data_IF_487460447588
#
_entry.id   IF_487460447588
#
_cell.length_a   1.000
_cell.length_b   1.000
_cell.length_c   1.000
_cell.angle_alpha   90.00
_cell.angle_beta   90.00
_cell.angle_gamma   90.00
#
_symmetry.space_group_name_H-M   'P 1'
#
loop_
_entity.id
_entity.type
_entity.pdbx_description
1 polymer ?
#
# COMPACT_ATOMS: atom_id res chain seq x y z
N UNK A 1 34.79 -15.94 -91.93
CA UNK A 1 35.14 -15.63 -90.47
C UNK A 1 34.44 -14.51 -89.60
N UNK A 2 33.01 -14.32 -89.81
CA UNK A 2 32.43 -13.52 -89.17
C UNK A 2 30.89 -14.04 -88.51
N UNK A 3 31.25 -15.65 -88.08
CA UNK A 3 30.19 -16.21 -87.22
C UNK A 3 30.26 -16.04 -85.41
N UNK A 4 31.67 -15.90 -85.54
CA UNK A 4 32.03 -15.15 -84.11
C UNK A 4 31.57 -14.13 -83.11
N UNK A 5 31.30 -13.31 -84.30
CA UNK A 5 30.75 -11.87 -83.70
C UNK A 5 29.79 -11.23 -82.94
N UNK A 6 28.58 -12.40 -83.84
CA UNK A 6 26.88 -12.45 -83.27
C UNK A 6 27.19 -13.00 -82.04
N UNK A 7 28.00 -14.23 -81.96
CA UNK A 7 27.46 -15.03 -80.84
C UNK A 7 28.29 -14.26 -79.41
N UNK A 8 29.37 -13.54 -79.72
CA UNK A 8 29.57 -12.57 -78.58
C UNK A 8 28.22 -11.42 -78.43
N UNK A 9 27.94 -10.89 -79.21
CA UNK A 9 26.72 -10.28 -78.98
C UNK A 9 25.39 -10.63 -77.99
N UNK A 10 25.13 -11.73 -78.47
CA UNK A 10 24.15 -12.47 -77.88
C UNK A 10 24.56 -12.47 -76.08
N UNK A 11 25.85 -13.30 -76.20
CA UNK A 11 26.03 -13.59 -74.95
C UNK A 11 26.75 -12.71 -74.22
N UNK A 12 26.81 -11.55 -74.22
CA UNK A 12 26.65 -9.60 -73.77
C UNK A 12 25.15 -9.16 -73.52
N UNK A 13 24.21 -9.15 -74.35
CA UNK A 13 23.00 -9.13 -74.50
C UNK A 13 22.65 -9.99 -72.99
N UNK A 14 22.93 -11.43 -73.19
CA UNK A 14 22.18 -12.09 -71.90
C UNK A 14 23.40 -12.00 -70.76
N UNK A 15 23.98 -11.60 -70.51
CA UNK A 15 24.70 -11.18 -69.13
C UNK A 15 24.12 -10.08 -68.77
N UNK A 16 23.57 -8.91 -69.49
CA UNK A 16 23.17 -7.87 -69.25
C UNK A 16 21.77 -8.33 -68.54
N UNK A 17 21.01 -8.83 -69.39
CA UNK A 17 19.36 -9.40 -68.40
C UNK A 17 19.75 -10.29 -67.54
N UNK A 18 20.71 -11.32 -67.26
CA UNK A 18 20.99 -12.08 -66.37
C UNK A 18 21.03 -10.92 -65.15
N UNK A 19 21.88 -9.91 -65.60
CA UNK A 19 22.17 -8.82 -64.12
C UNK A 19 21.25 -7.97 -63.69
N UNK A 20 20.10 -7.90 -64.80
CA UNK A 20 19.22 -7.23 -64.40
C UNK A 20 18.49 -7.57 -63.73
N UNK A 21 18.10 -9.02 -64.03
CA UNK A 21 16.98 -9.92 -63.07
C UNK A 21 17.65 -10.44 -61.51
N UNK A 22 18.94 -10.58 -61.69
CA UNK A 22 19.92 -10.39 -60.54
C UNK A 22 19.68 -9.28 -59.69
N UNK A 23 19.63 -8.39 -60.25
CA UNK A 23 19.49 -6.87 -59.23
C UNK A 23 18.03 -6.88 -59.16
N UNK A 24 16.92 -6.78 -60.18
CA UNK A 24 15.50 -7.15 -59.57
C UNK A 24 14.83 -7.83 -58.43
N UNK A 25 15.68 -9.03 -58.37
CA UNK A 25 15.30 -10.15 -57.59
C UNK A 25 16.41 -9.53 -56.18
N UNK A 26 17.19 -9.05 -56.46
CA UNK A 26 18.07 -8.74 -54.99
C UNK A 26 17.24 -7.77 -54.17
N UNK A 27 16.72 -6.09 -54.99
CA UNK A 27 16.30 -5.13 -54.57
C UNK A 27 14.23 -5.57 -53.84
N UNK A 28 13.84 -6.41 -54.84
CA UNK A 28 12.93 -7.54 -54.31
C UNK A 28 12.73 -7.77 -52.92
N UNK A 29 13.78 -8.73 -52.72
CA UNK A 29 13.56 -8.79 -51.43
C UNK A 29 14.70 -8.20 -50.41
N UNK A 30 15.59 -7.22 -50.71
CA UNK A 30 15.85 -6.69 -49.56
C UNK A 30 14.82 -5.85 -49.14
N UNK A 31 13.96 -5.05 -49.93
CA UNK A 31 12.56 -4.30 -48.99
C UNK A 31 12.02 -5.49 -48.81
N UNK A 32 11.87 -6.35 -49.13
CA UNK A 32 11.04 -7.41 -48.21
C UNK A 32 10.87 -7.62 -46.99
N UNK A 33 12.48 -7.71 -46.65
CA UNK A 33 13.44 -8.27 -45.54
C UNK A 33 13.36 -6.54 -44.79
N UNK A 34 13.52 -5.39 -44.91
CA UNK A 34 13.31 -4.46 -44.38
C UNK A 34 12.07 -4.04 -43.78
N UNK A 35 11.02 -4.10 -44.79
CA UNK A 35 10.05 -4.14 -44.18
C UNK A 35 9.36 -5.06 -42.51
N UNK A 36 9.79 -6.72 -42.89
CA UNK A 36 9.59 -7.62 -41.83
C UNK A 36 10.56 -6.81 -41.07
N UNK A 37 11.48 -6.81 -40.84
CA UNK A 37 12.90 -5.87 -39.53
C UNK A 37 11.87 -4.67 -39.06
N UNK A 38 11.19 -3.37 -39.89
CA UNK A 38 11.13 -2.16 -39.09
C UNK A 38 9.46 -2.93 -38.92
N UNK A 39 8.54 -3.86 -39.33
CA UNK A 39 7.31 -4.53 -38.59
C UNK A 39 7.90 -5.46 -37.04
N UNK A 40 8.40 -5.99 -37.08
CA UNK A 40 9.12 -6.58 -35.45
C UNK A 40 9.85 -4.93 -34.84
N UNK A 41 10.67 -4.99 -34.92
CA UNK A 41 11.13 -3.78 -34.31
C UNK A 41 10.23 -2.85 -33.83
N UNK A 42 9.09 -2.53 -34.28
CA UNK A 42 7.92 -1.48 -34.17
C UNK A 42 7.09 -2.79 -33.16
N UNK A 43 6.81 -3.48 -33.09
CA UNK A 43 6.02 -4.29 -32.01
C UNK A 43 6.95 -4.80 -30.64
N UNK A 44 8.57 -4.80 -30.99
CA UNK A 44 9.41 -5.29 -29.89
C UNK A 44 9.49 -3.72 -28.90
N UNK A 45 9.26 -2.69 -29.33
CA UNK A 45 9.37 -1.21 -28.90
C UNK A 45 8.24 -1.18 -28.40
N UNK A 46 6.84 -1.41 -29.12
CA UNK A 46 5.54 -1.13 -28.33
C UNK A 46 4.98 -2.30 -26.90
N UNK A 47 5.87 -3.22 -27.68
CA UNK A 47 5.92 -4.33 -26.27
C UNK A 47 6.72 -3.83 -24.92
N UNK A 48 8.28 -3.17 -25.41
CA UNK A 48 8.97 -2.60 -24.19
C UNK A 48 8.42 -1.40 -23.25
N UNK A 49 7.45 -0.28 -24.33
CA UNK A 49 6.85 0.52 -23.77
C UNK A 49 5.69 -0.35 -22.86
N UNK A 50 4.71 -1.16 -23.43
CA UNK A 50 3.63 -1.76 -22.27
C UNK A 50 3.72 -2.25 -21.51
N UNK A 51 4.98 -3.03 -20.93
CA UNK A 51 5.93 -3.38 -19.67
C UNK A 51 6.28 -2.71 -18.99
N UNK A 52 7.00 -1.43 -19.54
CA UNK A 52 7.80 0.16 -18.60
C UNK A 52 6.19 0.52 -17.78
N UNK A 53 5.27 0.30 -19.16
CA UNK A 53 4.09 1.34 -18.50
C UNK A 53 3.10 0.43 -17.42
N UNK A 54 2.97 -1.01 -17.49
CA UNK A 54 2.42 -1.92 -16.52
C UNK A 54 2.98 -1.86 -15.30
N UNK A 55 4.39 -2.17 -15.35
CA UNK A 55 5.80 -1.97 -14.25
C UNK A 55 5.04 -1.02 -13.62
N UNK A 56 4.65 0.61 -13.70
CA UNK A 56 5.00 1.52 -13.23
C UNK A 56 3.23 2.08 -12.78
N UNK A 57 2.03 1.77 -13.65
CA UNK A 57 1.07 1.44 -12.88
C UNK A 57 0.84 0.18 -12.16
N UNK A 58 1.19 -0.62 -11.97
CA UNK A 58 1.18 -1.84 -10.79
C UNK A 58 1.15 -1.31 -9.39
N UNK A 59 2.27 -0.48 -9.04
CA UNK A 59 2.27 0.72 -8.01
C UNK A 59 1.16 1.01 -7.43
N UNK A 60 0.51 1.79 -8.31
CA UNK A 60 -0.45 2.46 -8.44
C UNK A 60 -1.85 1.26 -8.23
N UNK A 61 -2.29 0.10 -9.13
CA UNK A 61 -3.03 -0.64 -8.62
C UNK A 61 -2.91 -1.65 -7.66
N UNK A 62 -1.59 -1.63 -6.66
CA UNK A 62 -0.92 -1.97 -5.38
C UNK A 62 -1.86 -1.13 -4.12
N UNK A 63 -1.35 0.09 -4.41
CA UNK A 63 -1.75 1.46 -3.38
C UNK A 63 -3.50 1.24 -3.34
N UNK A 64 -4.08 1.27 -4.61
CA UNK A 64 -5.73 1.32 -4.59
C UNK A 64 -6.47 0.14 -4.37
N UNK A 65 -5.91 -1.10 -4.04
CA UNK A 65 -6.46 -2.06 -3.54
C UNK A 65 -6.62 -2.33 -2.57
N UNK A 66 -4.74 -2.04 -1.76
CA UNK A 66 -4.57 -2.04 -0.89
C UNK A 66 -4.84 -1.14 0.42
N UNK A 67 -5.22 0.55 0.21
CA UNK A 67 -5.94 1.28 0.95
C UNK A 67 -7.66 0.34 1.16
N UNK A 68 -8.41 0.46 0.18
CA UNK A 68 -9.50 -0.22 0.19
C UNK A 68 -9.91 -1.26 1.08
N UNK A 69 -8.48 -2.24 0.68
CA UNK A 69 -8.49 -3.89 1.89
C UNK A 69 -8.69 -3.22 2.91
N UNK A 70 -7.36 -2.62 3.15
CA UNK A 70 -7.41 -1.96 4.48
C UNK A 70 -8.89 -1.46 5.11
N UNK A 71 -9.14 0.12 4.33
CA UNK A 71 -10.71 0.80 4.72
C UNK A 71 -11.75 -1.02 5.01
N UNK A 72 -11.51 -2.09 4.09
CA UNK A 72 -12.71 -2.69 4.38
C UNK A 72 -12.17 -4.12 5.99
N UNK A 73 -11.30 -4.14 5.70
CA UNK A 73 -10.79 -4.35 7.45
C UNK A 73 -11.12 -3.30 8.52
N UNK A 74 -11.32 -2.91 8.58
CA UNK A 74 -11.61 -1.39 9.63
C UNK A 74 -12.88 -1.75 9.78
N UNK A 75 -13.53 -1.68 8.58
CA UNK A 75 -15.35 -1.26 8.80
C UNK A 75 -15.84 -2.88 8.93
N UNK A 76 -15.00 -4.36 8.86
CA UNK A 76 -15.66 -5.56 9.42
C UNK A 76 -15.05 -5.81 10.96
N UNK A 77 -13.96 -5.12 11.21
CA UNK A 77 -14.09 -4.70 12.53
C UNK A 77 -14.72 -3.73 13.59
N UNK A 78 -14.97 -2.44 12.69
CA UNK A 78 -16.14 -2.15 13.55
C UNK A 78 -17.78 -2.40 13.49
N UNK A 79 -18.06 -3.27 12.64
CA UNK A 79 -19.44 -3.63 12.09
C UNK A 79 -19.47 -4.96 12.88
N UNK A 80 -18.34 -5.94 12.96
CA UNK A 80 -18.64 -6.87 13.43
C UNK A 80 -18.48 -6.76 15.32
N UNK A 81 -17.85 -5.98 15.86
CA UNK A 81 -16.91 -5.41 16.71
C UNK A 81 -16.49 -6.31 17.85
N UNK A 82 -15.56 -6.86 16.62
CA UNK A 82 -14.20 -8.29 16.95
C UNK A 82 -13.24 -7.69 16.30
N UNK A 83 -12.27 -7.92 16.90
CA UNK A 83 -10.72 -7.77 16.72
C UNK A 83 -10.86 -8.85 15.38
N UNK A 84 -9.11 -8.75 14.50
CA UNK A 84 -8.60 -9.50 13.43
C UNK A 84 -8.25 -10.96 14.03
N UNK A 85 -8.39 -12.18 13.54
CA UNK A 85 -7.22 -12.97 14.18
C UNK A 85 -5.72 -12.60 13.38
N UNK A 86 -6.08 -12.78 12.71
CA UNK A 86 -4.84 -12.93 11.90
C UNK A 86 -4.91 -11.71 10.22
N UNK A 87 -4.47 -10.55 10.94
CA UNK A 87 -4.29 -9.48 9.85
C UNK A 87 -3.84 -9.97 8.21
N UNK A 88 -2.70 -10.47 8.35
CA UNK A 88 -2.13 -10.97 6.94
C UNK A 88 -3.13 -11.81 6.10
N UNK A 89 -3.76 -12.78 6.91
CA UNK A 89 -4.76 -13.85 5.73
C UNK A 89 -5.66 -12.85 5.37
N UNK A 90 -6.01 -12.15 6.25
CA UNK A 90 -7.45 -11.19 6.07
C UNK A 90 -7.01 -10.32 5.28
N UNK A 91 -6.10 -9.48 5.02
CA UNK A 91 -5.84 -8.72 4.47
C UNK A 91 -5.39 -8.90 3.07
N UNK A 92 -4.41 -9.97 2.68
CA UNK A 92 -4.69 -11.10 1.61
C UNK A 92 -5.71 -11.59 0.74
N UNK A 93 -6.77 -12.12 1.58
CA UNK A 93 -7.74 -12.30 1.34
C UNK A 93 -8.53 -11.37 0.60
N UNK A 94 -8.70 -9.66 1.18
CA UNK A 94 -10.16 -8.81 0.58
C UNK A 94 -8.63 -8.24 -0.76
N UNK A 95 -7.36 -8.47 -0.83
CA UNK A 95 -6.90 -7.93 -1.79
C UNK A 95 -7.43 -8.61 -2.83
N UNK A 96 -6.94 -9.80 -2.71
CA UNK A 96 -7.26 -10.51 -3.98
C UNK A 96 -8.76 -10.84 -4.15
N UNK A 97 -9.68 -11.22 -3.37
CA UNK A 97 -10.95 -11.45 -3.16
C UNK A 97 -12.29 -10.66 -2.87
N UNK A 98 -11.57 -9.60 -2.44
CA UNK A 98 -12.67 -8.83 -1.84
C UNK A 98 -13.74 -9.07 -1.02
N UNK A 99 -13.43 -9.98 -0.13
CA UNK A 99 -13.75 -11.01 1.01
C UNK A 99 -12.82 -11.08 2.03
N UNK A 100 -13.23 -11.06 3.26
CA UNK A 100 -12.64 -11.01 4.49
C UNK A 100 -13.55 -12.72 5.33
N UNK A 101 -13.17 -13.81 5.58
CA UNK A 101 -14.06 -14.78 6.35
C UNK A 101 -15.16 -14.95 5.22
N UNK A 102 -14.60 -15.14 3.78
CA UNK A 102 -15.69 -15.48 2.86
C UNK A 102 -16.92 -14.57 2.67
N UNK A 103 -16.49 -13.23 3.25
CA UNK A 103 -17.75 -12.77 3.43
C UNK A 103 -17.22 -11.06 2.34
N UNK A 104 -18.16 -11.34 1.53
CA UNK A 104 -18.21 -10.07 0.30
C UNK A 104 -18.32 -8.64 1.00
N UNK A 105 -17.17 -7.42 0.75
CA UNK A 105 -17.17 -6.56 1.10
C UNK A 105 -17.79 -5.65 -0.25
N UNK A 106 -18.48 -4.66 0.01
CA UNK A 106 -19.13 -3.90 -1.27
C UNK A 106 -18.46 -2.76 -1.78
N UNK A 107 -17.40 -2.45 -1.24
CA UNK A 107 -16.47 -1.59 -1.20
C UNK A 107 -15.26 -1.84 -2.26
N UNK A 108 -15.36 -3.05 -2.35
CA UNK A 108 -14.26 -4.53 -3.16
C UNK A 108 -14.69 -4.62 -4.39
N UNK A 109 -15.93 -4.58 -4.51
CA UNK A 109 -16.69 -4.74 -5.79
C UNK A 109 -15.65 -4.04 -6.93
N UNK A 110 -15.14 -5.24 -7.67
CA UNK A 110 -14.18 -3.90 -9.19
C UNK A 110 -13.36 -3.62 -8.53
N UNK A 111 -13.11 -3.78 -7.55
CA UNK A 111 -11.50 -2.71 -7.10
C UNK A 111 -10.65 -3.68 -6.23
N UNK A 112 -10.40 -4.89 -6.71
CA UNK A 112 -9.54 -6.01 -5.96
C UNK A 112 -8.29 -5.79 -7.09
N UNK A 113 -7.35 -6.30 -6.44
CA UNK A 113 -5.78 -6.33 -7.76
C UNK A 113 -6.41 -7.59 -8.66
N UNK A 114 -7.26 -8.28 -8.23
CA UNK A 114 -7.52 -9.06 -9.35
C UNK A 114 -7.96 -8.70 -10.88
N UNK A 115 -9.36 -7.55 -10.30
CA UNK A 115 -9.93 -7.04 -11.33
C UNK A 115 -8.73 -6.17 -11.70
N UNK A 116 -8.04 -5.04 -10.81
CA UNK A 116 -6.84 -4.64 -12.17
C UNK A 116 -6.12 -5.52 -12.54
N UNK A 117 -5.49 -6.58 -12.33
CA UNK A 117 -4.59 -7.53 -13.27
C UNK A 117 -5.69 -7.69 -14.62
N UNK A 118 -7.31 -8.10 -14.33
CA UNK A 118 -7.64 -8.31 -16.06
C UNK A 118 -8.19 -7.34 -16.72
N UNK A 119 -7.84 -6.45 -15.83
CA UNK A 119 -8.14 -5.13 -16.56
C UNK A 119 -7.12 -4.82 -17.39
N UNK A 120 -6.11 -4.94 -17.10
CA UNK A 120 -4.40 -4.69 -17.73
C UNK A 120 -4.59 -5.71 -18.77
N UNK A 121 -4.85 -7.12 -18.46
CA UNK A 121 -4.73 -7.98 -19.54
C UNK A 121 -5.86 -8.06 -20.87
N UNK A 122 -7.37 -7.27 -20.32
CA UNK A 122 -8.20 -7.04 -21.20
C UNK A 122 -7.48 -5.79 -22.27
N UNK A 123 -6.20 -5.25 -21.74
CA UNK A 123 -5.58 -3.91 -22.61
C UNK A 123 -4.62 -4.42 -23.67
N UNK A 124 -4.04 -5.58 -22.84
CA UNK A 124 -2.69 -6.15 -23.60
C UNK A 124 -2.98 -6.88 -24.83
N UNK A 125 -4.61 -7.55 -24.47
CA UNK A 125 -5.16 -8.09 -25.40
C UNK A 125 -5.58 -7.45 -26.96
N UNK A 126 -5.73 -6.27 -26.56
CA UNK A 126 -6.03 -5.23 -27.80
C UNK A 126 -4.91 -5.10 -28.88
N UNK A 127 -3.64 -5.21 -28.03
CA UNK A 127 -2.71 -5.27 -28.89
C UNK A 127 -1.89 -6.38 -29.07
N UNK A 128 -2.59 -7.49 -29.16
CA UNK A 128 -2.12 -8.60 -29.44
C UNK A 128 -0.76 -9.39 -28.57
N UNK A 129 -0.98 -8.83 -27.18
CA UNK A 129 -0.44 -9.14 -26.45
C UNK A 129 -0.97 -10.36 -25.28
N UNK A 130 -0.28 -11.21 -24.90
CA UNK A 130 -0.85 -11.84 -23.81
C UNK A 130 0.04 -11.67 -22.96
N UNK A 131 -0.58 -11.11 -21.40
CA UNK A 131 0.01 -10.93 -20.09
C UNK A 131 -0.72 -11.95 -19.25
N UNK A 132 0.27 -12.83 -18.74
CA UNK A 132 0.33 -13.15 -17.50
C UNK A 132 0.41 -12.50 -16.36
N UNK A 133 0.40 -12.14 -15.09
CA UNK A 133 0.78 -11.34 -13.86
C UNK A 133 1.00 -12.95 -12.89
N UNK A 134 1.56 -13.40 -12.56
CA UNK A 134 1.23 -14.06 -10.92
C UNK A 134 1.98 -13.48 -9.96
N UNK A 135 1.35 -13.22 -8.74
CA UNK A 135 1.73 -12.88 -7.44
C UNK A 135 2.20 -14.11 -6.29
N UNK A 136 3.40 -13.83 -6.39
CA UNK A 136 4.59 -15.09 -5.71
C UNK A 136 4.34 -14.96 -3.45
N UNK A 137 4.16 -13.93 -3.69
CA UNK A 137 3.77 -12.71 -2.20
C UNK A 137 3.33 -11.72 -2.00
N UNK A 138 2.24 -11.40 -0.86
CA UNK A 138 2.51 -10.21 -0.63
C UNK A 138 2.29 -9.82 0.76
N UNK A 139 2.67 -8.94 1.32
CA UNK A 139 2.95 -8.42 3.20
C UNK A 139 2.73 -7.02 3.13
N UNK A 140 2.19 -6.90 4.37
CA UNK A 140 1.63 -5.74 4.95
C UNK A 140 1.95 -5.46 6.45
N UNK A 141 3.12 -4.29 6.43
CA UNK A 141 3.57 -4.01 7.62
C UNK A 141 3.80 -2.52 7.70
N UNK A 142 4.48 -1.94 8.95
CA UNK A 142 5.27 -0.56 8.75
C UNK A 142 6.86 -0.17 8.63
N UNK A 143 6.69 0.81 8.02
CA UNK A 143 8.26 1.34 8.28
C UNK A 143 8.29 3.01 9.07
N UNK A 144 7.11 3.13 9.12
CA UNK A 144 7.09 4.30 10.45
C UNK A 144 6.00 4.31 10.67
N UNK A 145 5.22 5.33 12.01
CA UNK A 145 3.98 5.15 12.69
C UNK A 145 3.04 5.59 11.42
N UNK A 146 3.06 6.38 10.64
CA UNK A 146 2.04 6.64 9.70
C UNK A 146 1.36 6.00 8.57
N UNK A 147 2.47 5.50 8.57
CA UNK A 147 1.85 4.75 7.13
C UNK A 147 2.50 3.20 6.91
N UNK A 148 1.66 2.55 6.55
CA UNK A 148 1.15 1.29 6.18
C UNK A 148 2.19 0.97 4.97
N UNK A 149 3.13 0.01 4.63
CA UNK A 149 4.15 -0.63 3.78
C UNK A 149 3.07 -1.45 3.09
N UNK A 150 2.78 -1.99 1.65
CA UNK A 150 2.22 -3.09 1.31
C UNK A 150 3.95 -3.40 0.05
N UNK A 151 4.13 -4.55 0.25
CA UNK A 151 5.18 -5.33 -0.36
C UNK A 151 4.18 -6.24 -1.56
N UNK A 152 4.66 -6.24 -2.87
CA UNK A 152 4.25 -7.96 -3.78
C UNK A 152 5.26 -7.90 -4.40
N UNK A 153 5.88 -8.99 -4.52
CA UNK A 153 6.72 -10.30 -5.35
C UNK A 153 5.49 -10.74 -6.67
N UNK A 154 5.98 -9.94 -7.81
CA UNK A 154 5.22 -10.17 -8.95
C UNK A 154 5.83 -10.57 -10.12
N UNK A 155 5.68 -12.04 -10.80
CA UNK A 155 6.15 -12.21 -12.25
C UNK A 155 5.60 -12.10 -12.90
N UNK A 156 5.56 -11.29 -13.95
CA UNK A 156 5.07 -11.12 -15.11
C UNK A 156 5.66 -11.40 -16.51
N UNK A 157 4.78 -12.43 -17.24
CA UNK A 157 5.29 -13.24 -18.50
C UNK A 157 4.85 -12.58 -19.63
N UNK A 158 5.23 -12.10 -20.47
CA UNK A 158 4.58 -11.07 -21.57
C UNK A 158 5.03 -12.18 -22.67
N UNK A 159 4.23 -12.47 -23.55
CA UNK A 159 4.33 -12.74 -25.03
C UNK A 159 3.66 -12.40 -26.20
N UNK A 160 4.11 -12.12 -27.23
CA UNK A 160 2.83 -11.66 -28.54
C UNK A 160 2.46 -12.58 -29.05
N UNK A 161 0.95 -12.62 -29.35
CA UNK A 161 0.42 -13.81 -30.06
C UNK A 161 1.05 -14.42 -31.17
N UNK A 162 1.89 -14.24 -31.54
CA UNK A 162 2.66 -14.48 -32.86
C UNK A 162 4.13 -15.04 -32.47
N UNK A 163 4.05 -15.27 -31.40
CA UNK A 163 5.43 -15.63 -30.57
C UNK A 163 6.83 -15.18 -31.46
N UNK A 164 7.21 -13.66 -31.75
CA UNK A 164 8.10 -13.26 -32.28
C UNK A 164 8.75 -13.08 -30.82
N UNK A 165 8.43 -12.58 -29.81
CA UNK A 165 8.76 -11.74 -28.77
C UNK A 165 8.69 -12.14 -27.22
N UNK A 166 9.20 -12.79 -26.00
CA UNK A 166 8.58 -12.91 -25.21
C UNK A 166 9.75 -12.05 -23.91
N UNK A 167 9.06 -12.23 -22.91
CA UNK A 167 9.93 -11.22 -21.54
C UNK A 167 9.17 -11.79 -20.20
N UNK A 168 10.07 -11.75 -19.46
CA UNK A 168 9.97 -12.75 -18.24
C UNK A 168 10.36 -11.46 -17.26
N UNK A 169 9.78 -10.98 -16.15
CA UNK A 169 10.39 -10.29 -15.20
C UNK A 169 9.76 -10.31 -13.97
N UNK A 170 10.74 -10.71 -12.59
CA UNK A 170 10.00 -10.85 -11.89
C UNK A 170 10.83 -9.20 -10.77
N UNK A 171 9.58 -8.64 -10.05
CA UNK A 171 9.75 -7.40 -9.31
C UNK A 171 9.52 -7.58 -7.78
N UNK A 172 10.20 -6.65 -7.43
CA UNK A 172 8.94 -6.14 -5.94
C UNK A 172 8.76 -5.15 -5.91
N UNK A 173 7.38 -4.68 -5.51
CA UNK A 173 6.68 -3.56 -6.02
C UNK A 173 6.19 -2.89 -4.74
N UNK A 174 6.66 -2.24 -4.23
CA UNK A 174 5.93 -1.29 -2.86
C UNK A 174 5.19 0.15 -3.22
N UNK A 175 4.42 -0.18 -2.23
CA UNK A 175 3.11 1.24 -1.90
C UNK A 175 3.00 1.36 -0.82
N UNK A 176 2.61 2.34 -0.39
CA UNK A 176 2.44 3.13 0.83
C UNK A 176 1.32 3.83 1.25
N UNK A 177 0.61 3.56 1.89
CA UNK A 177 -0.54 3.99 2.63
C UNK A 177 -0.59 4.90 3.57
N UNK A 178 -0.96 6.24 3.38
CA UNK A 178 -1.41 6.57 4.68
C UNK A 178 -2.45 6.53 5.75
N UNK A 179 -2.22 6.29 7.29
CA UNK A 179 -2.81 6.13 8.39
C UNK A 179 -3.99 7.45 8.61
N UNK A 180 -3.66 8.34 7.98
CA UNK A 180 -4.27 10.01 8.74
C UNK A 180 -5.93 9.75 7.88
N UNK A 181 -6.45 9.85 8.89
CA UNK A 181 -7.95 9.68 8.75
C UNK A 181 -8.63 8.11 9.16
N UNK A 182 -7.84 6.89 9.02
CA UNK A 182 -8.56 5.66 9.78
C UNK A 182 -9.01 6.20 10.92
N UNK A 183 -10.19 5.18 11.18
CA UNK A 183 -10.70 4.83 12.08
C UNK A 183 -9.80 4.35 13.34
N UNK A 184 -9.55 4.64 14.66
CA UNK A 184 -9.27 3.50 15.80
C UNK A 184 -9.87 2.84 16.26
N UNK A 185 -9.66 0.96 15.84
CA UNK A 185 -10.35 0.36 16.41
C UNK A 185 -10.85 0.28 17.88
N UNK A 186 -9.63 0.52 18.68
CA UNK A 186 -9.87 0.40 20.31
C UNK A 186 -11.12 1.61 20.87
N UNK A 187 -10.63 3.05 20.24
CA UNK A 187 -11.93 3.87 20.78
C UNK A 187 -13.27 3.04 20.57
N UNK A 188 -13.72 2.61 19.10
CA UNK A 188 -14.57 2.03 18.54
C UNK A 188 -15.36 0.75 19.41
N UNK A 189 -14.38 0.07 19.69
CA UNK A 189 -14.81 -1.45 20.44
C UNK A 189 -14.85 -1.19 21.71
N UNK A 190 -14.26 -0.35 21.90
CA UNK A 190 -13.69 -0.04 24.10
C UNK A 190 -14.88 0.61 24.35
N UNK A 191 -15.72 1.99 23.37
CA UNK A 191 -16.95 2.06 23.57
C UNK A 191 -18.18 1.73 23.22
N UNK A 192 -17.93 0.24 22.68
CA UNK A 192 -19.38 -0.84 22.15
C UNK A 192 -19.68 0.22 20.60
N UNK A 193 -19.17 1.12 20.13
CA UNK A 193 -19.56 1.97 18.93
C UNK A 193 -20.22 2.82 18.95
N UNK A 194 -20.01 3.49 20.56
CA UNK A 194 -20.32 5.14 20.58
C UNK A 194 -19.24 6.28 20.70
N UNK A 195 -18.34 5.94 20.43
CA UNK A 195 -17.55 6.85 19.98
C UNK A 195 -16.30 6.78 18.86
N UNK A 196 -16.27 7.22 17.92
CA UNK A 196 -14.88 7.52 16.86
C UNK A 196 -14.07 8.18 17.05
N UNK A 197 -12.55 7.75 17.03
CA UNK A 197 -11.41 9.14 16.75
C UNK A 197 -11.13 8.00 15.30
N UNK A 198 -10.71 9.33 14.95
CA UNK A 198 -9.63 9.00 13.57
C UNK A 198 -8.23 9.38 13.85
N UNK A 199 -7.66 8.83 13.07
CA UNK A 199 -5.80 8.99 13.13
C UNK A 199 -5.55 10.38 12.57
N UNK A 200 -5.22 10.97 12.97
CA UNK A 200 -4.77 12.46 13.18
C UNK A 200 -3.85 13.18 14.17
N UNK A 201 -2.84 13.17 13.26
CA UNK A 201 -1.27 13.43 13.91
C UNK A 201 -1.47 14.82 14.74
N UNK A 202 -0.91 15.06 15.69
CA UNK A 202 -0.39 16.19 17.00
C UNK A 202 -0.42 16.84 15.69
N UNK A 203 -1.14 18.55 15.77
CA UNK A 203 -1.10 19.51 15.27
C UNK A 203 -0.12 20.58 15.99
N UNK A 204 0.21 20.70 17.17
CA UNK A 204 0.89 21.79 17.72
C UNK A 204 2.17 21.03 17.51
N UNK A 205 2.96 21.95 17.76
CA UNK A 205 4.19 21.66 17.81
C UNK A 205 5.10 21.61 18.94
N UNK A 206 3.99 22.46 20.32
CA UNK A 206 4.77 21.58 21.66
C UNK A 206 2.97 21.38 22.18
N UNK A 207 3.49 20.78 23.08
CA UNK A 207 1.99 20.71 23.52
C UNK A 207 2.23 21.16 25.06
N UNK A 208 3.51 21.27 26.11
CA UNK A 208 3.88 22.14 26.75
C UNK A 208 4.52 23.29 26.55
N UNK A 209 4.15 24.54 27.54
CA UNK A 209 5.02 25.89 27.31
C UNK A 209 4.83 26.12 28.58
N UNK A 210 5.82 26.03 29.31
CA UNK A 210 6.29 25.93 30.66
C UNK A 210 5.52 25.54 31.27
N UNK A 211 4.69 26.07 32.21
CA UNK A 211 3.40 25.53 32.92
C UNK A 211 1.67 25.46 32.22
N UNK A 212 2.12 25.99 31.22
CA UNK A 212 0.56 26.05 29.97
C UNK A 212 0.78 25.12 29.82
N UNK A 213 -0.54 23.67 29.96
CA UNK A 213 -0.96 22.67 29.33
C UNK A 213 -1.92 22.81 28.43
N UNK A 214 -2.77 24.28 27.89
CA UNK A 214 -3.20 24.56 27.08
C UNK A 214 -3.25 23.38 25.71
N UNK A 215 -2.38 23.41 24.77
CA UNK A 215 -2.02 22.84 23.89
C UNK A 215 -2.35 21.05 24.15
N UNK A 216 -1.88 20.71 25.43
CA UNK A 216 -1.64 19.12 25.76
C UNK A 216 -3.00 18.73 25.98
N UNK A 217 -4.23 19.95 27.01
CA UNK A 217 -5.73 19.57 26.89
C UNK A 217 -6.57 19.34 25.63
N UNK A 218 -6.09 20.53 24.90
CA UNK A 218 -6.56 20.72 23.23
C UNK A 218 -6.49 19.36 22.11
N UNK A 219 -4.99 18.46 22.84
CA UNK A 219 -4.57 17.36 21.99
C UNK A 219 -5.65 16.17 22.08
N UNK A 220 -5.85 16.45 23.88
CA UNK A 220 -6.48 14.93 24.41
C UNK A 220 -7.73 15.43 23.84
N UNK A 221 -8.61 16.60 23.69
CA UNK A 221 -10.10 16.92 23.29
C UNK A 221 -10.21 16.41 22.03
N UNK A 222 -9.30 16.11 20.70
CA UNK A 222 -8.94 16.24 19.75
C UNK A 222 -9.02 14.78 19.32
N UNK A 223 -8.34 13.95 20.54
CA UNK A 223 -8.12 12.99 20.11
C UNK A 223 -6.70 12.69 19.13
N UNK A 224 -6.03 13.60 19.07
CA UNK A 224 -4.94 14.07 18.02
C UNK A 224 -3.87 12.79 18.97
N UNK A 225 -3.11 12.25 17.85
CA UNK A 225 -1.96 10.71 18.39
C UNK A 225 -0.78 11.88 18.35
N UNK A 226 0.38 10.78 18.85
CA UNK A 226 1.74 10.78 18.68
C UNK A 226 2.66 9.60 18.44
N UNK A 227 3.64 9.47 18.08
CA UNK A 227 4.23 8.34 17.61
C UNK A 227 5.41 7.90 18.89
N UNK A 228 4.97 7.15 19.67
CA UNK A 228 5.41 6.31 20.69
C UNK A 228 5.68 4.84 20.76
N UNK A 229 6.61 4.60 20.58
CA UNK A 229 6.98 2.89 20.75
C UNK A 229 6.78 2.34 21.60
N UNK A 230 6.06 2.52 23.06
CA UNK A 230 6.02 1.80 23.95
C UNK A 230 4.47 1.60 23.38
N UNK A 231 3.78 2.00 22.58
CA UNK A 231 2.39 1.65 22.17
C UNK A 231 1.94 1.15 20.78
N UNK A 232 1.38 0.14 20.67
CA UNK A 232 0.81 -0.64 19.57
C UNK A 232 0.43 0.54 18.12
N UNK A 233 1.42 -0.04 17.27
CA UNK A 233 0.93 0.40 15.78
C UNK A 233 -0.27 0.20 15.16
N UNK A 234 -0.92 0.49 14.52
CA UNK A 234 -1.93 0.64 13.98
C UNK A 234 -2.49 -0.33 13.34
N UNK A 235 -2.01 -1.63 12.55
CA UNK A 235 -2.08 -2.65 12.19
C UNK A 235 -2.44 -3.74 13.57
N UNK A 236 -1.21 -3.62 14.62
CA UNK A 236 -1.72 -3.97 15.66
C UNK A 236 -3.13 -3.99 16.79
N UNK A 237 -3.59 -2.70 16.17
CA UNK A 237 -4.93 -2.35 16.64
C UNK A 237 -5.94 -2.82 15.92
N UNK A 238 -5.67 -3.23 15.22
CA UNK A 238 -6.36 -4.23 14.35
C UNK A 238 -7.08 -5.02 14.68
N UNK A 239 -5.61 -6.45 14.63
CA UNK A 239 -5.55 -7.40 15.93
C UNK A 239 -6.08 -7.52 17.26
N UNK A 240 -6.47 -5.81 17.76
CA UNK A 240 -6.40 -6.20 19.18
C UNK A 240 -5.21 -6.45 20.10
N UNK A 241 -4.42 -6.20 19.19
CA UNK A 241 -2.94 -5.95 20.22
C UNK A 241 -2.30 -5.06 20.67
N UNK A 242 -2.47 -5.32 22.26
CA UNK A 242 -1.77 -4.12 23.30
C UNK A 242 -0.54 -3.93 23.52
N UNK A 243 0.19 -4.75 22.30
CA UNK A 243 1.84 -4.39 22.93
C UNK A 243 2.76 -3.74 22.40
N UNK A 244 3.75 -3.25 22.55
CA UNK A 244 4.83 -2.17 22.41
C UNK A 244 5.10 -2.51 20.48
N UNK A 245 5.05 -1.21 20.16
CA UNK A 245 5.82 -1.28 18.81
C UNK A 245 6.47 -0.31 18.37
N UNK A 246 8.04 -0.72 17.48
CA UNK A 246 8.49 0.19 17.24
C UNK A 246 7.73 1.46 16.32
N UNK A 247 6.64 1.04 15.59
CA UNK A 247 6.00 2.02 15.13
C UNK A 247 4.44 2.51 15.52
N UNK A 248 4.15 2.09 16.94
CA UNK A 248 3.17 2.46 18.31
C UNK A 248 2.86 4.03 17.66
N UNK A 249 1.42 4.40 17.90
CA UNK A 249 1.10 5.75 17.42
C UNK A 249 -0.14 5.19 19.03
N UNK A 250 -0.10 6.68 19.89
CA UNK A 250 -1.00 6.63 20.84
C UNK A 250 -1.83 7.94 20.63
N UNK A 251 -3.15 7.79 21.48
CA UNK A 251 -3.99 9.20 21.81
C UNK A 251 -4.37 9.20 23.17
N UNK A 252 -4.57 10.19 23.89
CA UNK A 252 -5.12 10.37 25.16
C UNK A 252 -6.83 10.36 24.79
N UNK A 253 -7.22 9.64 26.04
CA UNK A 253 -8.94 9.68 26.00
C UNK A 253 -9.56 10.62 26.82
N UNK A 254 -10.16 11.70 25.73
CA UNK A 254 -11.22 12.33 26.52
C UNK A 254 -12.22 11.73 27.77
N UNK A 255 -11.71 11.50 28.99
CA UNK A 255 -12.75 11.03 29.90
C UNK A 255 -14.19 11.72 30.16
N UNK A 256 -14.22 13.08 30.07
CA UNK A 256 -15.07 13.88 29.92
C UNK A 256 -16.19 13.48 29.07
N UNK A 257 -15.69 13.44 27.51
CA UNK A 257 -16.24 13.12 26.48
C UNK A 257 -17.08 11.48 26.60
N UNK A 258 -16.30 10.76 27.20
CA UNK A 258 -16.95 9.88 27.45
C UNK A 258 -18.53 9.59 28.76
N UNK A 259 -17.96 10.58 29.03
CA UNK A 259 -19.26 10.89 30.61
C UNK A 259 -20.27 11.05 29.76
N UNK A 260 -20.10 11.99 28.55
CA UNK A 260 -21.06 12.70 28.02
C UNK A 260 -21.76 11.88 27.30
N UNK A 261 -21.25 11.14 26.75
CA UNK A 261 -22.15 9.74 26.27
C UNK A 261 -22.74 8.31 27.09
N UNK A 262 -22.51 8.99 28.27
CA UNK A 262 -23.14 7.66 29.30
C UNK A 262 -22.30 6.77 29.33
N UNK A 263 -21.06 6.55 29.25
CA UNK A 263 -20.15 5.74 29.83
C UNK A 263 -19.72 6.12 30.94
N UNK A 264 -19.06 4.64 31.83
CA UNK A 264 -18.63 4.83 33.03
C UNK A 264 -16.97 5.23 32.79
N UNK A 265 -16.21 5.94 33.01
CA UNK A 265 -14.85 6.24 33.45
C UNK A 265 -14.58 5.05 34.12
N UNK A 266 -13.23 4.55 33.75
CA UNK A 266 -12.53 3.49 34.30
C UNK A 266 -11.27 4.48 35.25
N UNK A 267 -11.22 4.30 36.38
CA UNK A 267 -10.15 4.57 36.95
C UNK A 267 -8.38 4.02 36.92
N UNK A 268 -8.14 4.71 34.78
CA UNK A 268 -6.64 3.88 34.48
C UNK A 268 -6.31 5.40 33.87
N UNK A 269 -4.72 5.28 33.71
CA UNK A 269 -4.03 6.21 33.00
C UNK A 269 -5.11 6.52 31.32
N UNK A 270 -4.95 7.63 31.00
CA UNK A 270 -5.97 8.31 29.69
C UNK A 270 -5.21 7.93 28.40
N UNK A 271 -3.98 6.97 28.68
CA UNK A 271 -3.33 6.54 27.50
C UNK A 271 -4.25 5.56 26.67
N UNK A 272 -4.65 6.30 25.98
CA UNK A 272 -6.02 5.13 24.67
C UNK A 272 -5.74 3.38 24.81
N UNK A 273 -4.47 3.10 24.52
CA UNK A 273 -4.14 1.25 24.61
C UNK A 273 -4.44 0.79 26.55
N UNK A 274 -4.01 1.67 26.51
CA UNK A 274 -4.01 1.51 28.68
C UNK A 274 -5.34 1.30 29.32
N UNK A 275 -6.33 2.63 28.63
CA UNK A 275 -7.08 2.96 28.70
C UNK A 275 -8.43 1.38 28.66
N UNK A 276 -7.94 1.20 27.85
CA UNK A 276 -9.37 0.05 26.88
C UNK A 276 -8.72 -1.47 27.08
N UNK A 277 -7.29 -0.90 27.32
CA UNK A 277 -6.70 -2.36 27.49
C UNK A 277 -6.90 -3.16 29.04
N UNK A 278 -5.97 -4.10 28.99
CA UNK A 278 -6.21 -4.88 30.82
C UNK A 278 -4.90 -4.38 31.62
N UNK A 279 -4.26 -3.70 31.11
CA UNK A 279 -3.25 -3.49 31.93
C UNK A 279 -3.86 -2.32 32.81
N UNK A 280 -3.08 -2.05 34.17
CA UNK A 280 -3.41 -0.78 35.06
C UNK A 280 -2.32 -0.43 35.50
N UNK A 281 -1.07 0.38 35.03
CA UNK A 281 -0.28 0.88 35.80
C UNK A 281 -0.25 1.90 36.72
N UNK A 282 0.85 2.41 37.35
CA UNK A 282 0.72 3.35 38.25
C UNK A 282 0.71 5.14 37.34
N UNK A 283 -0.40 5.31 37.58
CA UNK A 283 -0.61 6.52 37.12
C UNK A 283 -0.40 7.91 38.23
N UNK A 284 -0.27 8.89 37.19
CA UNK A 284 0.23 10.66 38.12
C UNK A 284 -0.80 11.53 37.41
N UNK A 285 -1.27 11.88 38.50
CA UNK A 285 -2.01 13.58 38.30
C UNK A 285 -0.65 14.91 37.46
N UNK A 286 -1.27 15.49 36.53
CA UNK A 286 -0.69 16.57 35.67
C UNK A 286 -0.93 17.62 36.23
N UNK A 287 0.03 18.44 36.73
CA UNK A 287 -0.22 19.88 37.30
C UNK A 287 -0.84 20.91 36.46
N UNK A 288 -1.58 21.02 36.38
CA UNK A 288 -2.52 21.89 36.15
C UNK A 288 -3.80 21.77 35.01
N UNK A 289 -3.14 20.61 34.99
CA UNK A 289 -5.02 19.78 34.80
C UNK A 289 -6.19 19.21 35.50
N UNK A 290 -7.25 18.88 34.84
CA UNK A 290 -8.51 18.43 35.25
C UNK A 290 -7.92 17.28 35.74
N UNK A 291 -8.63 17.26 37.52
CA UNK A 291 -8.55 15.43 38.55
C UNK A 291 -8.37 14.25 37.74
N UNK A 292 -9.03 14.38 36.37
CA UNK A 292 -9.46 13.00 35.93
C UNK A 292 -8.19 12.99 35.05
N UNK A 293 -7.37 13.75 34.51
CA UNK A 293 -6.27 13.91 33.42
C UNK A 293 -5.41 13.40 34.11
N UNK A 294 -5.15 11.68 33.77
CA UNK A 294 -3.72 11.37 34.61
C UNK A 294 -3.27 10.39 33.58
N UNK A 295 -1.89 10.28 33.95
CA UNK A 295 -1.17 9.10 32.90
C UNK A 295 0.34 8.83 33.08
N UNK A 296 0.20 7.42 32.76
CA UNK A 296 0.88 6.71 33.57
C UNK A 296 2.54 6.93 32.98
N UNK A 297 3.51 5.86 33.79
CA UNK A 297 4.71 6.36 33.51
C UNK A 297 5.58 5.51 32.92
N UNK A 298 4.88 4.77 31.63
CA UNK A 298 5.13 3.49 30.96
C UNK A 298 6.37 4.29 29.97
N UNK A 299 7.30 3.44 29.15
CA UNK A 299 8.35 3.88 28.70
C UNK A 299 8.42 3.50 26.98
N UNK A 300 9.22 4.01 26.74
CA UNK A 300 9.07 3.36 24.96
C UNK A 300 10.07 2.03 24.99
N UNK A 301 9.89 1.71 24.03
CA UNK A 301 10.45 -0.08 24.09
C UNK A 301 12.32 0.09 24.49
N UNK A 302 12.85 1.31 24.38
CA UNK A 302 14.52 0.87 24.87
C UNK A 302 14.31 1.34 25.89
N UNK A 303 13.28 1.55 26.60
CA UNK A 303 13.38 2.01 28.42
C UNK A 303 14.15 4.07 28.25
N UNK A 304 14.40 4.23 27.09
CA UNK A 304 14.69 5.64 26.80
C UNK A 304 14.30 7.34 26.83
N UNK A 305 12.91 7.01 26.80
CA UNK A 305 11.77 8.04 27.12
C UNK A 305 10.67 7.62 28.13
N UNK A 306 10.26 8.53 28.71
CA UNK A 306 8.98 7.82 29.63
C UNK A 306 7.73 8.82 28.76
N UNK A 307 6.70 8.35 28.65
CA UNK A 307 5.47 8.72 28.38
C UNK A 307 5.00 10.08 28.61
N UNK A 308 4.85 10.21 29.76
CA UNK A 308 5.29 12.16 30.24
C UNK A 308 6.06 13.16 29.64
N UNK A 309 7.15 12.46 29.48
CA UNK A 309 8.41 13.10 28.35
C UNK A 309 7.90 13.41 26.95
N UNK A 310 6.71 12.07 26.68
CA UNK A 310 6.78 12.38 24.62
C UNK A 310 5.46 13.14 24.83
N UNK A 311 5.00 13.60 25.82
CA UNK A 311 3.83 14.47 26.04
C UNK A 311 4.16 15.77 26.33
N UNK A 312 5.99 16.23 27.16
CA UNK A 312 6.07 17.21 26.77
C UNK A 312 6.29 17.81 28.39
N UNK A 313 5.73 16.98 29.53
CA UNK A 313 5.59 17.15 30.54
C UNK A 313 6.30 16.85 31.62
N UNK A 314 6.98 18.10 31.98
CA UNK A 314 8.37 17.82 33.01
C UNK A 314 8.04 17.02 34.55
N UNK A 315 6.91 17.68 35.10
CA UNK A 315 6.20 16.98 36.86
C UNK A 315 5.03 16.61 36.64
N UNK A 316 5.41 15.54 36.92
CA UNK A 316 4.17 14.00 37.35
C UNK A 316 4.08 14.18 39.16
N UNK A 317 2.73 14.15 39.30
CA UNK A 317 2.50 14.30 41.04
C UNK A 317 1.92 12.72 41.28
N UNK A 318 2.68 12.20 42.16
CA UNK A 318 1.74 11.09 42.52
C UNK A 318 0.78 11.76 44.06
#
# INVERSE_FOLDING_TARGET
MALGKKGVFFTFVAVVFLSLLIFSLSVGNNYRLRQRTFALETRIDSMSKFISNIENDMERGIYISGFRALICLEEHVIENGEYLDDLDSSFREMFFNGTVNSTNSSLMINNTFTDWMENIKTEADKIDIILNISVKNISLYHDNPWQARIDVEAETTIHDKKQTSSWTRDKNITAYIDLEGFEDPFYRLGTNGLMENRIERKNHSQLVLGTDISNLLDHCEKGDYIAFSGAPSFLMRLEGNFSESEYGIESLVDIEELELIGLTPKDKSIVDHIYFGAEDPDKYHIQGAPSWFELDNGTNMNGSIHRHEAYEVEDIVG
#
